data_IF_160705513287
#
_entry.id   IF_160705513287
#
_cell.length_a   1.000
_cell.length_b   1.000
_cell.length_c   1.000
_cell.angle_alpha   90.00
_cell.angle_beta   90.00
_cell.angle_gamma   90.00
#
_symmetry.space_group_name_H-M   'P 1'
#
loop_
_entity.id
_entity.type
_entity.pdbx_description
1 polymer ?
#
# COMPACT_ATOMS: atom_id res chain seq x y z
N UNK A 1 -72.59 13.06 14.06
CA UNK A 1 -71.99 14.04 13.89
C UNK A 1 -70.55 14.45 14.68
N UNK A 2 -70.85 14.67 15.66
CA UNK A 2 -70.06 14.85 17.15
C UNK A 2 -68.92 13.82 17.33
N UNK A 3 -69.41 12.22 17.57
CA UNK A 3 -68.76 11.07 17.80
C UNK A 3 -67.27 11.09 16.83
N UNK A 4 -67.68 11.12 15.15
CA UNK A 4 -66.99 11.26 14.20
C UNK A 4 -65.90 12.51 13.94
N UNK A 5 -66.75 13.55 14.89
CA UNK A 5 -65.38 14.68 14.45
C UNK A 5 -64.95 14.41 15.43
N UNK A 6 -65.05 13.46 16.51
CA UNK A 6 -63.72 13.27 18.19
C UNK A 6 -62.60 12.17 17.08
N UNK A 7 -63.27 11.23 16.40
CA UNK A 7 -62.44 10.77 16.03
C UNK A 7 -61.48 11.08 14.77
N UNK A 8 -61.74 11.91 14.40
CA UNK A 8 -61.44 12.60 13.26
C UNK A 8 -60.09 13.52 13.77
N UNK A 9 -60.23 14.46 15.15
CA UNK A 9 -59.16 15.10 15.65
C UNK A 9 -58.28 14.00 16.41
N UNK A 10 -58.98 12.73 17.21
CA UNK A 10 -57.95 11.48 17.89
C UNK A 10 -56.98 11.11 16.81
N UNK A 11 -57.13 10.99 15.21
CA UNK A 11 -56.05 10.31 14.53
C UNK A 11 -55.48 11.60 13.63
N UNK A 12 -55.55 12.78 13.94
CA UNK A 12 -54.86 14.30 13.57
C UNK A 12 -53.56 14.53 14.41
N UNK A 13 -53.84 13.71 16.08
CA UNK A 13 -52.66 13.60 17.32
C UNK A 13 -52.14 12.27 16.94
N UNK A 14 -52.14 11.32 16.46
CA UNK A 14 -51.32 10.41 15.93
C UNK A 14 -49.99 11.23 15.26
N UNK A 15 -49.07 12.07 16.20
CA UNK A 15 -48.06 12.85 15.77
C UNK A 15 -47.26 12.55 14.78
N UNK A 16 -46.94 13.33 14.22
CA UNK A 16 -45.92 13.07 13.11
C UNK A 16 -44.72 13.43 14.50
N UNK A 17 -43.80 12.50 14.09
CA UNK A 17 -42.67 12.19 15.21
C UNK A 17 -41.76 13.44 14.36
N UNK A 18 -41.58 14.55 15.68
CA UNK A 18 -41.51 15.71 15.17
C UNK A 18 -39.35 15.38 15.52
N UNK A 19 -38.99 14.33 15.63
CA UNK A 19 -37.33 14.09 15.61
C UNK A 19 -36.92 14.34 14.68
N UNK A 20 -35.50 14.62 14.34
CA UNK A 20 -34.73 14.69 13.48
C UNK A 20 -33.70 13.40 13.46
N UNK A 21 -33.34 13.26 12.56
CA UNK A 21 -33.07 11.90 11.72
C UNK A 21 -31.75 11.94 12.63
N UNK A 22 -31.27 13.03 13.13
CA UNK A 22 -30.01 12.53 14.25
C UNK A 22 -30.37 12.46 15.65
N UNK A 23 -31.99 12.66 15.88
CA UNK A 23 -32.44 12.23 17.18
C UNK A 23 -32.71 10.84 17.26
N UNK A 24 -33.22 10.25 16.44
CA UNK A 24 -33.54 8.92 15.57
C UNK A 24 -32.47 8.12 15.54
N UNK A 25 -31.47 8.47 15.23
CA UNK A 25 -30.05 7.71 15.09
C UNK A 25 -29.11 7.29 16.78
N UNK A 26 -29.49 8.48 17.20
CA UNK A 26 -28.70 8.52 18.70
C UNK A 26 -29.52 7.52 19.54
N UNK A 27 -30.94 7.25 19.24
CA UNK A 27 -31.92 6.66 20.20
C UNK A 27 -32.00 5.13 19.54
N UNK A 28 -31.55 4.88 18.30
CA UNK A 28 -31.28 3.47 18.13
C UNK A 28 -29.34 3.44 17.94
N UNK A 29 -28.66 4.17 18.60
CA UNK A 29 -27.39 3.98 19.01
C UNK A 29 -26.09 3.92 17.76
N UNK A 30 -27.00 4.72 16.84
CA UNK A 30 -26.15 5.38 15.34
C UNK A 30 -25.54 6.44 15.63
N UNK A 31 -24.27 6.46 15.39
CA UNK A 31 -23.41 7.55 14.86
C UNK A 31 -23.82 8.15 13.67
N UNK A 32 -24.08 9.60 13.04
CA UNK A 32 -24.31 10.09 11.52
C UNK A 32 -23.37 10.98 11.55
N UNK A 33 -22.02 10.31 10.68
CA UNK A 33 -21.14 11.66 10.49
C UNK A 33 -21.05 11.66 9.23
N UNK A 34 -20.83 12.98 8.97
CA UNK A 34 -20.40 13.74 7.01
C UNK A 34 -19.33 13.29 6.54
N UNK A 35 -19.44 12.94 5.44
CA UNK A 35 -18.33 12.73 4.68
C UNK A 35 -18.00 13.32 3.38
N UNK A 36 -18.45 14.44 3.65
CA UNK A 36 -18.23 15.87 2.69
C UNK A 36 -18.62 14.91 0.91
N UNK A 37 -18.29 14.31 0.44
CA UNK A 37 -18.02 13.64 -0.97
C UNK A 37 -18.54 11.76 -0.64
N UNK A 38 -19.17 11.46 -1.96
CA UNK A 38 -18.79 10.18 -2.04
C UNK A 38 -17.76 9.55 -2.33
N UNK A 39 -17.58 8.56 -1.54
CA UNK A 39 -16.20 8.31 -1.63
C UNK A 39 -16.21 7.59 -2.82
N UNK A 40 -14.96 7.52 -3.75
CA UNK A 40 -14.68 6.97 -4.77
C UNK A 40 -13.82 5.20 -5.08
N UNK A 41 -13.38 5.14 -3.91
CA UNK A 41 -12.76 3.71 -3.38
C UNK A 41 -12.31 3.30 -2.22
N UNK A 42 -12.89 2.15 -1.44
CA UNK A 42 -12.68 1.60 -0.50
C UNK A 42 -11.12 0.78 -0.24
N UNK A 43 -10.31 0.98 -1.36
CA UNK A 43 -9.35 0.32 -2.36
C UNK A 43 -8.03 1.18 -1.18
N UNK A 44 -7.36 1.07 -0.16
CA UNK A 44 -6.51 2.30 -0.18
C UNK A 44 -5.34 2.40 -0.79
N UNK A 45 -5.02 1.82 -1.83
CA UNK A 45 -3.92 1.81 -2.88
C UNK A 45 -4.59 2.74 -4.04
N UNK A 46 -5.85 2.86 -4.04
CA UNK A 46 -6.31 3.38 -5.25
C UNK A 46 -7.35 4.86 -4.70
N UNK A 47 -7.25 4.90 -3.05
CA UNK A 47 -7.93 6.04 -2.65
C UNK A 47 -7.08 7.04 -3.44
N UNK A 48 -7.88 8.47 -2.99
CA UNK A 48 -7.11 9.72 -3.69
C UNK A 48 -7.41 11.13 -2.83
N UNK A 49 -8.91 10.42 -1.81
CA UNK A 49 -9.63 11.89 -1.03
C UNK A 49 -9.51 11.58 0.24
N UNK A 50 -10.12 12.64 0.84
CA UNK A 50 -10.15 12.42 2.34
C UNK A 50 -11.47 12.13 2.78
N UNK A 51 -12.20 11.97 2.09
CA UNK A 51 -13.67 11.17 2.20
C UNK A 51 -13.56 9.59 1.80
N UNK A 52 -12.74 9.14 1.13
CA UNK A 52 -12.24 7.96 0.90
C UNK A 52 -11.36 7.35 2.05
N UNK A 53 -10.46 8.34 2.33
CA UNK A 53 -9.32 7.78 3.51
C UNK A 53 -10.12 7.98 5.11
N UNK A 54 -11.24 8.31 5.15
CA UNK A 54 -12.32 8.06 6.33
C UNK A 54 -12.66 6.96 6.76
N UNK A 55 -13.19 6.38 5.43
CA UNK A 55 -13.98 5.41 5.11
C UNK A 55 -13.27 4.12 6.06
N UNK A 56 -11.55 4.25 4.76
CA UNK A 56 -10.57 3.51 5.02
C UNK A 56 -10.47 3.28 6.45
N UNK A 57 -10.01 4.01 6.95
CA UNK A 57 -9.52 3.95 8.61
C UNK A 57 -10.67 3.89 9.40
N UNK A 58 -12.21 4.09 8.79
CA UNK A 58 -13.05 2.95 9.71
C UNK A 58 -12.94 1.41 9.80
N UNK A 59 -12.40 1.21 8.54
CA UNK A 59 -13.08 -0.15 8.49
C UNK A 59 -11.25 -1.14 8.42
N UNK A 60 -10.49 -0.80 8.39
CA UNK A 60 -8.95 -0.72 7.89
C UNK A 60 -7.91 -0.06 9.33
N UNK A 61 -6.67 -0.74 10.07
CA UNK A 61 -6.18 -0.50 10.92
C UNK A 61 -4.68 -0.49 10.30
N UNK A 62 -3.64 0.29 10.11
CA UNK A 62 -2.30 0.04 10.19
C UNK A 62 -1.41 -0.72 11.29
N UNK A 63 -0.20 -0.51 11.02
CA UNK A 63 0.89 -0.79 11.99
C UNK A 63 1.06 -0.31 13.32
N UNK A 64 0.61 1.37 13.24
CA UNK A 64 0.40 2.69 14.78
C UNK A 64 -0.94 3.14 14.75
N UNK A 65 -1.16 3.90 14.91
CA UNK A 65 -2.60 4.85 15.67
C UNK A 65 -2.09 6.09 16.37
N UNK A 66 -2.65 7.20 15.53
CA UNK A 66 -2.10 8.39 16.20
C UNK A 66 -2.44 8.85 17.69
N UNK A 67 -2.19 9.18 18.44
CA UNK A 67 -2.73 10.14 19.27
C UNK A 67 -3.58 11.05 19.07
N UNK A 68 -4.95 11.20 19.58
CA UNK A 68 -5.99 12.21 19.34
C UNK A 68 -5.69 13.44 19.42
N UNK A 69 -4.55 14.12 20.62
CA UNK A 69 -4.62 14.93 21.66
C UNK A 69 -3.06 15.39 20.83
N UNK A 70 -1.76 14.56 20.39
CA UNK A 70 -1.07 14.57 20.70
C UNK A 70 -0.19 14.17 19.03
N UNK A 71 0.28 14.64 18.07
CA UNK A 71 0.72 14.06 17.03
C UNK A 71 2.01 13.63 16.93
N UNK A 72 2.38 13.78 18.17
CA UNK A 72 3.78 12.99 18.30
C UNK A 72 4.12 11.78 19.23
N UNK A 73 2.51 11.23 19.45
CA UNK A 73 2.64 10.00 20.16
C UNK A 73 2.01 9.27 19.33
N UNK A 74 2.43 7.73 19.17
CA UNK A 74 2.26 6.78 18.20
C UNK A 74 1.66 5.64 19.69
N UNK A 75 0.95 5.24 19.24
CA UNK A 75 0.57 3.78 20.09
C UNK A 75 0.03 2.53 19.37
N UNK A 76 0.21 1.30 19.94
CA UNK A 76 0.20 0.08 19.05
C UNK A 76 -1.18 -0.40 18.72
N UNK A 77 -0.92 -0.63 17.20
CA UNK A 77 -2.16 -0.89 16.48
C UNK A 77 -2.24 -2.60 16.34
N UNK A 78 -1.62 -2.80 14.88
CA UNK A 78 -1.48 -4.35 14.48
C UNK A 78 -0.06 -4.53 14.80
N UNK A 79 0.91 -4.20 14.94
CA UNK A 79 2.08 -3.76 15.84
C UNK A 79 2.09 -3.36 17.06
N UNK A 80 2.56 -4.53 18.09
CA UNK A 80 2.64 -4.31 19.50
C UNK A 80 3.38 -3.47 20.13
N UNK A 81 4.48 -3.28 19.23
CA UNK A 81 5.78 -2.70 19.54
C UNK A 81 6.58 -2.83 18.36
N UNK A 82 7.59 -2.12 18.31
CA UNK A 82 8.74 -1.85 16.97
C UNK A 82 9.83 -1.06 17.85
N UNK A 83 11.13 -1.44 17.25
CA UNK A 83 12.37 -0.53 17.60
C UNK A 83 12.59 -0.61 16.00
N UNK A 84 14.53 0.51 16.45
CA UNK A 84 14.63 0.70 15.25
C UNK A 84 16.37 0.73 15.40
N UNK A 85 17.67 0.58 14.07
CA UNK A 85 18.72 1.25 14.25
C UNK A 85 18.82 2.35 15.05
N UNK A 86 20.02 2.70 15.43
CA UNK A 86 20.68 3.93 16.09
C UNK A 86 20.27 4.83 14.82
N UNK A 87 20.46 4.38 13.76
CA UNK A 87 20.29 5.47 12.27
C UNK A 87 19.06 6.04 11.63
N UNK A 88 18.07 4.96 12.34
CA UNK A 88 16.38 4.87 11.98
C UNK A 88 16.44 4.51 10.52
N UNK A 89 17.53 3.93 9.88
CA UNK A 89 17.10 3.40 8.70
C UNK A 89 17.02 1.86 8.58
N UNK A 90 16.53 0.91 9.77
CA UNK A 90 16.19 -0.10 9.73
C UNK A 90 15.17 -0.20 10.78
N UNK A 91 14.35 -0.93 10.70
CA UNK A 91 12.91 -0.66 11.82
C UNK A 91 12.73 -2.27 11.99
N UNK A 92 11.89 -2.58 12.73
CA UNK A 92 11.22 -3.84 13.22
C UNK A 92 10.42 -3.57 14.05
N UNK A 93 8.83 -4.47 13.38
CA UNK A 93 7.31 -3.99 14.15
C UNK A 93 7.28 -5.89 14.79
N UNK A 94 6.68 -6.00 15.79
CA UNK A 94 6.30 -7.08 16.14
C UNK A 94 4.83 -7.00 15.92
N UNK A 95 4.50 -7.92 15.60
CA UNK A 95 2.79 -8.06 15.02
C UNK A 95 2.34 -8.15 16.48
N UNK A 96 0.99 -8.48 16.69
CA UNK A 96 -0.26 -8.74 17.41
C UNK A 96 -0.74 -10.04 17.55
N UNK A 97 -0.26 -11.24 17.92
CA UNK A 97 -0.44 -12.04 18.14
C UNK A 97 -2.51 -12.55 17.91
N UNK A 98 -3.33 -13.18 17.29
CA UNK A 98 -4.90 -13.37 17.27
C UNK A 98 -4.83 -11.92 16.70
N UNK A 99 -4.58 -11.28 15.95
CA UNK A 99 -5.66 -10.09 15.33
C UNK A 99 -5.28 -10.67 14.02
N UNK A 100 -6.76 -10.79 13.61
CA UNK A 100 -7.72 -11.55 13.04
C UNK A 100 -7.75 -10.72 11.53
N UNK A 101 -8.56 -10.80 10.40
CA UNK A 101 -9.32 -10.30 9.16
C UNK A 101 -11.17 -10.74 9.69
N UNK A 102 -11.81 -9.80 9.14
CA UNK A 102 -13.29 -10.14 9.41
C UNK A 102 -13.89 -11.34 9.19
N UNK A 103 -13.24 -11.90 8.08
CA UNK A 103 -13.63 -13.10 8.08
C UNK A 103 -12.68 -14.41 8.67
N UNK A 104 -11.92 -14.12 9.77
CA UNK A 104 -11.57 -14.66 10.95
C UNK A 104 -10.22 -15.34 10.20
N UNK A 105 -9.56 -14.63 9.11
CA UNK A 105 -7.96 -15.31 8.36
C UNK A 105 -7.03 -14.35 9.55
N UNK A 106 -5.80 -15.16 9.71
CA UNK A 106 -5.06 -14.08 10.70
C UNK A 106 -4.28 -12.44 9.52
N UNK A 107 -4.39 -11.82 10.38
CA UNK A 107 -3.13 -10.94 9.94
C UNK A 107 -1.86 -11.17 9.72
N UNK A 108 -1.63 -10.79 8.98
CA UNK A 108 0.52 -11.34 9.39
C UNK A 108 1.23 -10.00 8.73
N UNK A 109 2.70 -10.39 8.79
CA UNK A 109 3.35 -9.71 8.28
C UNK A 109 3.24 -9.81 6.35
N UNK A 110 3.27 -11.10 6.15
CA UNK A 110 3.10 -11.50 4.76
C UNK A 110 1.78 -10.34 4.04
N UNK A 111 1.34 -10.22 4.90
CA UNK A 111 -0.18 -9.06 4.07
C UNK A 111 0.47 -7.36 3.92
N UNK A 112 1.27 -7.20 4.90
CA UNK A 112 2.10 -5.81 4.67
C UNK A 112 2.68 -5.72 3.29
N UNK A 113 3.93 -6.87 2.94
CA UNK A 113 4.56 -7.31 2.19
C UNK A 113 3.93 -7.32 0.80
N UNK A 114 2.72 -8.03 0.84
CA UNK A 114 1.78 -7.99 -0.16
C UNK A 114 1.01 -6.60 -0.51
N UNK A 115 0.67 -6.05 0.50
CA UNK A 115 0.02 -4.64 -0.12
C UNK A 115 0.83 -3.53 -0.18
N UNK A 116 2.55 -3.79 -0.04
CA UNK A 116 3.61 -2.99 -0.54
C UNK A 116 3.61 -3.12 -1.71
N UNK A 117 3.99 -4.41 -2.26
CA UNK A 117 4.84 -5.24 -3.57
C UNK A 117 3.62 -4.42 -4.54
N UNK A 118 2.26 -5.03 -4.46
CA UNK A 118 0.74 -4.52 -4.69
C UNK A 118 0.65 -2.86 -5.68
N UNK A 119 1.10 -1.87 -3.99
CA UNK A 119 0.98 -0.84 -4.35
C UNK A 119 1.76 -0.49 -5.59
N UNK A 120 3.39 -0.62 -4.93
CA UNK A 120 4.96 -0.47 -6.03
C UNK A 120 4.63 -0.73 -7.56
N UNK A 121 3.90 -2.12 -7.65
CA UNK A 121 3.83 -2.88 -9.05
C UNK A 121 3.72 -1.88 -10.06
N UNK A 122 4.70 -2.31 -10.97
CA UNK A 122 4.56 -1.04 -12.29
C UNK A 122 3.27 -1.22 -12.98
N UNK A 123 2.68 -2.58 -13.06
CA UNK A 123 1.52 -2.47 -13.76
C UNK A 123 0.03 -2.45 -12.86
N UNK A 124 0.24 -1.95 -11.53
CA UNK A 124 -0.62 -1.49 -10.97
C UNK A 124 -1.09 -0.10 -11.47
N UNK A 125 0.01 1.25 -11.17
CA UNK A 125 -0.09 2.01 -11.44
C UNK A 125 -1.24 2.76 -10.08
N UNK A 126 -0.66 2.35 -8.74
CA UNK A 126 -1.22 3.16 -8.04
C UNK A 126 -0.52 4.75 -7.51
N UNK A 127 -1.39 5.57 -7.59
CA UNK A 127 -1.35 7.10 -7.35
C UNK A 127 -0.80 7.24 -6.50
N UNK A 128 -0.46 6.66 -5.50
CA UNK A 128 0.30 6.97 -4.11
C UNK A 128 1.64 6.21 -3.89
N UNK A 129 1.89 5.50 -5.03
CA UNK A 129 2.98 4.67 -4.87
C UNK A 129 4.53 5.46 -4.36
N UNK A 130 4.21 6.64 -4.60
CA UNK A 130 5.55 7.37 -4.37
C UNK A 130 5.42 7.54 -2.76
N UNK A 131 4.55 7.52 -1.80
CA UNK A 131 4.35 7.57 -0.24
C UNK A 131 5.57 6.39 0.52
N UNK A 132 5.88 5.34 -0.62
CA UNK A 132 6.70 4.48 -0.19
C UNK A 132 7.95 4.31 -0.83
N UNK A 133 8.44 5.59 -1.52
CA UNK A 133 9.85 5.74 -1.55
C UNK A 133 10.52 5.50 -1.03
N UNK A 134 10.59 6.37 0.50
CA UNK A 134 11.48 6.01 1.46
C UNK A 134 11.84 4.69 1.82
N UNK A 135 10.95 3.34 1.87
CA UNK A 135 11.74 2.38 1.38
C UNK A 135 12.89 1.77 0.20
N UNK A 136 13.96 1.24 0.82
CA UNK A 136 15.28 1.16 0.09
C UNK A 136 14.81 0.33 -0.97
N UNK A 137 15.09 0.88 -2.85
CA UNK A 137 14.62 0.41 -4.02
C UNK A 137 13.16 0.57 -4.09
N UNK A 138 12.19 1.08 -3.76
CA UNK A 138 11.00 0.63 -3.98
C UNK A 138 10.86 1.92 -5.27
N UNK A 139 11.56 3.00 -5.24
CA UNK A 139 11.05 4.04 -5.98
C UNK A 139 11.64 3.52 -7.39
N UNK A 140 13.04 2.92 -7.36
CA UNK A 140 13.41 1.98 -8.53
C UNK A 140 12.57 1.15 -8.90
N UNK A 141 12.02 -0.13 -8.39
CA UNK A 141 10.85 -1.17 -8.91
C UNK A 141 9.86 -0.39 -9.37
N UNK A 142 8.98 1.28 -8.64
CA UNK A 142 7.37 1.35 -9.02
C UNK A 142 7.89 2.16 -10.51
N UNK A 143 9.07 2.74 -10.59
CA UNK A 143 9.22 3.33 -11.44
C UNK A 143 9.99 2.88 -12.97
N UNK A 144 10.23 0.71 -12.99
CA UNK A 144 10.59 0.05 -13.87
C UNK A 144 12.16 -0.17 -13.99
N UNK A 145 12.53 0.95 -13.27
CA UNK A 145 14.00 1.11 -12.81
C UNK A 145 14.92 -0.32 -13.35
N UNK A 146 15.07 -1.00 -14.45
CA UNK A 146 15.13 -2.31 -14.33
C UNK A 146 16.41 -2.75 -14.81
N UNK A 147 17.34 -1.99 -15.25
CA UNK A 147 19.00 -1.59 -15.43
C UNK A 147 19.24 -1.41 -13.84
N UNK A 148 18.87 -0.66 -13.09
CA UNK A 148 19.32 -0.22 -12.11
C UNK A 148 19.03 -1.60 -10.51
N UNK A 149 18.13 -2.57 -11.07
CA UNK A 149 17.53 -3.45 -9.70
C UNK A 149 18.58 -4.47 -10.40
N UNK A 150 18.71 -4.96 -11.36
CA UNK A 150 19.62 -6.11 -12.06
C UNK A 150 20.88 -5.94 -12.10
N UNK A 151 21.48 -4.41 -12.35
CA UNK A 151 23.34 -4.34 -12.79
C UNK A 151 23.19 -3.28 -11.50
N UNK A 152 22.74 -2.31 -10.95
CA UNK A 152 23.06 -1.46 -10.55
C UNK A 152 23.63 -1.69 -9.03
N UNK A 153 23.80 -0.67 -8.63
CA UNK A 153 24.62 -0.52 -7.47
C UNK A 153 23.12 -1.37 -6.08
N UNK A 154 23.86 -2.46 -5.16
CA UNK A 154 23.00 -2.77 -4.42
C UNK A 154 22.57 -4.59 -5.21
N UNK A 155 22.89 -4.43 -6.58
CA UNK A 155 22.47 -5.51 -7.05
C UNK A 155 23.26 -6.87 -7.40
N UNK A 156 22.45 -8.24 -8.11
CA UNK A 156 23.47 -9.02 -7.75
C UNK A 156 24.96 -9.02 -8.22
N UNK A 157 24.93 -8.11 -9.33
CA UNK A 157 26.17 -8.03 -10.32
C UNK A 157 27.02 -6.82 -9.35
N UNK A 158 26.65 -6.10 -8.33
CA UNK A 158 27.27 -5.28 -7.50
C UNK A 158 28.36 -6.09 -6.30
N UNK A 159 29.67 -6.31 -6.86
CA UNK A 159 30.65 -6.81 -6.07
C UNK A 159 31.46 -8.06 -7.01
N UNK A 160 31.07 -8.13 -8.51
CA UNK A 160 31.79 -9.05 -9.33
C UNK A 160 32.89 -8.37 -9.55
N UNK A 161 33.74 -9.01 -10.07
CA UNK A 161 35.23 -8.65 -10.33
C UNK A 161 35.03 -7.57 -10.98
N UNK A 162 35.65 -6.38 -10.60
CA UNK A 162 35.21 -5.27 -11.55
C UNK A 162 34.10 -4.45 -11.46
N UNK A 163 33.49 -4.77 -10.91
CA UNK A 163 32.26 -3.87 -10.88
C UNK A 163 31.90 -3.46 -9.77
N UNK A 164 32.32 -2.02 -9.15
CA UNK A 164 32.89 -1.61 -7.64
C UNK A 164 31.29 -0.50 -7.88
N UNK A 165 30.48 -0.86 -6.51
CA UNK A 165 29.69 0.60 -6.12
C UNK A 165 29.20 2.09 -6.99
N UNK A 166 30.53 2.67 -6.52
CA UNK A 166 31.12 3.80 -6.83
C UNK A 166 31.11 3.78 -8.29
N UNK A 167 31.78 2.93 -9.21
CA UNK A 167 31.71 3.11 -10.56
C UNK A 167 30.14 3.01 -11.20
N UNK A 168 29.56 1.81 -10.24
CA UNK A 168 28.47 1.76 -10.90
C UNK A 168 27.36 2.45 -10.26
N UNK A 169 27.40 3.75 -9.67
CA UNK A 169 26.66 4.85 -8.92
C UNK A 169 26.60 5.69 -9.96
N UNK A 170 27.50 5.90 -11.18
CA UNK A 170 27.69 6.50 -11.83
C UNK A 170 27.47 6.55 -13.41
N UNK A 171 26.54 4.86 -13.97
CA UNK A 171 26.32 4.35 -15.20
C UNK A 171 24.94 5.05 -15.27
N UNK A 172 24.85 5.73 -16.51
CA UNK A 172 23.39 6.27 -17.24
C UNK A 172 22.57 5.09 -17.69
N UNK A 173 22.01 4.54 -16.64
CA UNK A 173 20.80 4.25 -15.70
C UNK A 173 19.66 3.88 -16.80
N UNK A 174 19.33 5.34 -16.94
CA UNK A 174 18.11 5.54 -17.70
C UNK A 174 18.35 5.40 -19.16
N UNK A 175 19.36 5.89 -19.84
CA UNK A 175 19.58 5.39 -20.67
C UNK A 175 19.43 3.99 -21.30
N UNK A 176 20.07 2.84 -20.54
CA UNK A 176 20.24 1.59 -20.74
C UNK A 176 18.46 1.30 -20.26
N UNK A 177 17.92 1.50 -19.82
CA UNK A 177 16.11 1.10 -19.53
C UNK A 177 15.31 1.48 -20.49
N UNK A 178 15.96 2.62 -21.28
CA UNK A 178 15.30 2.89 -22.63
C UNK A 178 15.51 2.03 -24.20
N UNK A 179 16.63 1.21 -23.83
CA UNK A 179 17.17 0.36 -24.91
C UNK A 179 16.10 -0.77 -24.79
N UNK A 180 16.09 -1.46 -26.54
CA UNK A 180 15.89 -2.48 -26.68
C UNK A 180 16.99 -3.28 -26.72
N UNK A 181 16.17 -4.79 -27.60
CA UNK A 181 16.84 -6.10 -27.68
C UNK A 181 18.26 -6.04 -28.84
N UNK A 182 18.15 -5.18 -29.59
CA UNK A 182 18.91 -4.80 -30.50
C UNK A 182 19.83 -4.01 -30.36
N UNK A 183 19.74 -2.85 -29.56
CA UNK A 183 20.57 -2.06 -28.74
C UNK A 183 21.37 -2.72 -27.60
N UNK A 184 20.92 -3.35 -27.34
CA UNK A 184 21.47 -4.11 -25.77
C UNK A 184 22.57 -5.08 -26.54
N UNK A 185 22.60 -6.05 -27.29
CA UNK A 185 22.82 -6.94 -28.24
C UNK A 185 24.16 -6.11 -29.01
N UNK A 186 24.07 -5.33 -29.77
CA UNK A 186 25.11 -4.45 -30.10
C UNK A 186 25.45 -3.50 -28.98
N UNK A 187 25.73 -3.02 -28.01
CA UNK A 187 26.16 -2.78 -26.76
C UNK A 187 27.13 -4.07 -26.09
N UNK A 188 26.42 -4.97 -25.69
CA UNK A 188 27.37 -6.17 -25.51
C UNK A 188 28.40 -6.74 -26.17
N UNK A 189 28.33 -6.44 -27.44
CA UNK A 189 29.34 -6.77 -28.67
C UNK A 189 30.50 -6.14 -28.53
N UNK A 190 29.97 -4.92 -28.73
CA UNK A 190 30.74 -3.06 -28.42
C UNK A 190 30.27 -2.40 -27.38
N UNK A 191 30.61 -2.53 -26.48
CA UNK A 191 30.71 -1.60 -25.27
C UNK A 191 31.14 -0.22 -25.68
N UNK A 192 31.73 0.49 -26.72
CA UNK A 192 32.37 1.64 -27.05
C UNK A 192 30.40 2.69 -27.77
N UNK A 193 29.77 1.93 -27.95
CA UNK A 193 28.15 2.60 -28.43
C UNK A 193 27.72 3.14 -26.88
N UNK A 194 28.18 2.90 -26.05
CA UNK A 194 28.06 4.25 -24.91
C UNK A 194 28.80 4.42 -24.02
N UNK A 195 29.09 5.60 -23.51
CA UNK A 195 29.86 6.47 -22.39
C UNK A 195 29.72 5.28 -21.29
N UNK A 196 30.95 4.79 -21.07
CA UNK A 196 31.02 4.34 -19.33
C UNK A 196 31.58 4.96 -18.70
N UNK A 197 31.35 5.01 -17.14
CA UNK A 197 31.94 6.19 -15.64
C UNK A 197 33.59 5.28 -16.11
N UNK A 198 34.84 6.38 -15.71
CA UNK A 198 36.06 5.90 -15.64
C UNK A 198 36.25 4.95 -14.67
N UNK A 199 37.06 3.48 -14.63
CA UNK A 199 37.10 2.61 -13.58
C UNK A 199 35.87 1.35 -14.15
N UNK A 200 35.41 1.71 -15.46
CA UNK A 200 34.56 0.74 -15.58
C UNK A 200 34.90 -0.36 -16.82
N UNK A 201 35.38 -1.63 -16.43
CA UNK A 201 35.91 -2.53 -17.47
C UNK A 201 35.37 -2.79 -18.59
N UNK A 202 35.84 -3.32 -19.56
CA UNK A 202 35.01 -3.52 -20.69
C UNK A 202 34.11 -4.64 -20.35
N UNK A 203 34.87 -5.56 -19.97
CA UNK A 203 34.21 -7.01 -19.44
C UNK A 203 32.85 -6.65 -18.30
N UNK A 204 32.53 -5.81 -17.38
CA UNK A 204 31.80 -5.36 -17.05
C UNK A 204 30.70 -4.64 -17.56
N UNK A 205 31.00 -3.78 -18.51
CA UNK A 205 30.03 -2.87 -19.52
C UNK A 205 29.07 -4.54 -20.21
N UNK A 206 30.09 -5.08 -20.60
CA UNK A 206 29.57 -6.31 -21.46
C UNK A 206 28.47 -7.13 -20.70
N UNK A 207 28.67 -7.68 -19.39
CA UNK A 207 28.33 -7.77 -18.35
C UNK A 207 27.12 -7.52 -18.34
N UNK A 208 26.49 -5.95 -17.98
CA UNK A 208 26.00 -5.61 -17.40
C UNK A 208 25.11 -5.73 -18.67
N UNK A 209 25.14 -5.04 -19.95
CA UNK A 209 24.43 -5.35 -21.68
C UNK A 209 23.96 -6.25 -21.58
N UNK A 210 24.58 -7.49 -21.43
CA UNK A 210 24.44 -9.13 -21.87
C UNK A 210 22.97 -9.62 -20.46
N UNK A 211 23.05 -9.15 -19.22
CA UNK A 211 22.28 -9.09 -18.40
C UNK A 211 20.83 -8.30 -18.64
N UNK A 212 21.23 -7.20 -18.87
CA UNK A 212 19.60 -6.50 -19.61
C UNK A 212 19.11 -7.13 -20.77
N UNK A 213 19.80 -7.79 -21.89
CA UNK A 213 19.15 -8.24 -22.82
C UNK A 213 18.55 -9.46 -22.59
N UNK A 214 18.95 -10.44 -21.49
CA UNK A 214 18.33 -11.49 -20.90
C UNK A 214 16.80 -11.07 -20.19
N UNK A 215 17.02 -10.50 -19.61
CA UNK A 215 15.90 -9.10 -19.20
C UNK A 215 14.62 -8.75 -20.15
N UNK A 216 15.28 -8.52 -21.32
CA UNK A 216 14.06 -7.88 -22.32
C UNK A 216 13.66 -9.37 -23.03
N UNK A 217 14.98 -10.23 -22.89
CA UNK A 217 13.99 -11.70 -24.05
C UNK A 217 13.43 -12.40 -23.10
N UNK A 218 13.20 -12.44 -21.62
CA UNK A 218 12.21 -13.12 -20.78
C UNK A 218 11.15 -12.42 -20.87
N UNK A 219 10.94 -11.02 -21.28
CA UNK A 219 9.60 -10.56 -21.41
C UNK A 219 9.24 -9.61 -19.97
N UNK A 220 10.24 -8.98 -19.79
CA UNK A 220 10.63 -8.52 -18.73
C UNK A 220 9.16 -8.75 -17.46
N UNK A 221 9.85 -9.86 -16.79
CA UNK A 221 9.25 -10.40 -15.70
C UNK A 221 9.00 -9.39 -14.32
N UNK A 222 8.49 -10.00 -13.47
CA UNK A 222 8.15 -9.10 -12.32
C UNK A 222 9.45 -9.15 -11.30
N UNK A 223 9.77 -8.13 -11.29
CA UNK A 223 11.33 -7.78 -10.39
C UNK A 223 11.50 -7.12 -9.02
N UNK A 224 10.11 -8.33 -8.43
CA UNK A 224 10.13 -7.86 -6.76
C UNK A 224 11.00 -8.61 -6.07
N UNK A 225 11.43 -9.79 -5.78
CA UNK A 225 12.53 -10.22 -5.61
C UNK A 225 14.26 -9.70 -5.99
N UNK A 226 14.33 -9.81 -7.48
CA UNK A 226 15.80 -8.77 -7.44
C UNK A 226 15.64 -7.70 -7.02
N UNK A 227 14.76 -6.77 -6.79
CA UNK A 227 14.76 -5.39 -6.23
C UNK A 227 15.16 -5.47 -5.05
N UNK A 228 14.69 -6.61 -4.14
CA UNK A 228 14.99 -6.06 -3.25
C UNK A 228 13.97 -5.21 -2.36
N UNK A 229 13.00 -4.80 -2.22
CA UNK A 229 12.47 -3.97 -1.97
C UNK A 229 12.68 -3.54 -0.24
N UNK A 230 13.15 -2.79 0.47
CA UNK A 230 13.23 -2.89 1.94
C UNK A 230 11.94 -3.19 2.56
N UNK A 231 11.78 -4.06 2.64
CA UNK A 231 10.32 -4.84 2.77
C UNK A 231 10.54 -6.19 3.18
N UNK A 232 10.60 -7.25 4.55
CA UNK A 232 10.66 -8.53 4.39
C UNK A 232 9.57 -8.98 5.90
N UNK A 233 8.57 -10.16 5.41
CA UNK A 233 8.51 -10.57 6.82
C UNK A 233 9.26 -11.90 7.30
N UNK A 234 9.83 -11.66 8.61
CA UNK A 234 10.87 -12.74 8.85
C UNK A 234 10.29 -13.51 9.36
N UNK A 235 8.73 -13.75 9.81
CA UNK A 235 7.83 -14.41 10.37
C UNK A 235 6.73 -13.72 9.86
N UNK A 236 5.75 -14.51 10.52
CA UNK A 236 4.48 -14.12 10.50
C UNK A 236 4.21 -13.50 11.11
N UNK A 237 4.80 -13.09 12.39
CA UNK A 237 4.16 -12.03 13.20
C UNK A 237 5.60 -10.64 13.26
N UNK A 238 6.41 -10.70 12.35
CA UNK A 238 7.70 -9.82 12.28
C UNK A 238 8.16 -9.33 11.15
N UNK A 239 7.40 -8.00 10.95
CA UNK A 239 7.64 -6.93 9.78
C UNK A 239 9.32 -6.45 9.72
N UNK A 240 9.80 -6.40 8.72
CA UNK A 240 11.26 -5.49 8.53
C UNK A 240 11.05 -4.62 8.05
N UNK A 241 11.50 -3.01 7.94
CA UNK A 241 11.43 -2.51 7.07
C UNK A 241 13.06 -1.59 6.91
N UNK A 242 13.24 -1.93 5.75
CA UNK A 242 14.79 -0.93 5.42
C UNK A 242 14.63 0.31 4.80
N UNK A 243 14.92 1.48 4.94
CA UNK A 243 14.72 2.64 4.68
C UNK A 243 16.15 2.76 3.45
N UNK A 244 15.99 3.71 2.38
CA UNK A 244 16.79 4.35 1.81
C UNK A 244 17.87 5.16 2.05
N UNK A 245 17.29 5.58 3.11
CA UNK A 245 18.07 6.87 4.51
C UNK A 245 17.50 7.25 5.67
N UNK A 246 18.32 7.41 6.67
CA UNK A 246 17.69 7.59 7.96
C UNK A 246 16.40 8.56 8.28
N UNK A 247 15.49 7.56 8.71
CA UNK A 247 14.13 8.37 9.24
C UNK A 247 13.14 8.49 10.24
N UNK A 248 13.93 9.16 11.53
CA UNK A 248 12.79 8.80 12.67
C UNK A 248 11.50 9.12 12.62
N UNK A 249 11.14 9.50 11.78
CA UNK A 249 9.47 10.06 11.90
C UNK A 249 8.85 9.32 10.84
N UNK A 250 9.40 7.88 10.07
CA UNK A 250 8.32 6.89 9.97
C UNK A 250 7.14 6.54 10.36
N UNK A 251 7.49 7.15 11.94
CA UNK A 251 5.82 6.40 12.26
C UNK A 251 4.49 7.20 11.73
N UNK A 252 5.29 8.63 11.52
CA UNK A 252 4.22 9.67 11.06
C UNK A 252 3.84 9.10 9.78
N UNK A 253 4.60 8.32 8.94
CA UNK A 253 3.85 8.00 7.16
C UNK A 253 3.06 6.79 7.78
N UNK A 254 3.65 6.04 8.72
CA UNK A 254 2.78 4.75 8.64
C UNK A 254 1.13 4.99 9.56
N UNK A 255 0.78 6.22 9.72
CA UNK A 255 -0.31 6.93 9.67
C UNK A 255 -1.02 6.48 8.70
N UNK A 256 -0.60 6.75 7.56
CA UNK A 256 -1.65 6.77 6.14
C UNK A 256 -1.80 5.87 6.05
N UNK A 257 -3.33 5.87 5.60
CA UNK A 257 -3.70 4.55 5.23
C UNK A 257 -3.48 3.62 3.39
N UNK A 258 -1.94 4.63 2.92
CA UNK A 258 -1.51 3.93 1.93
C UNK A 258 -0.55 2.84 2.67
N UNK A 259 -0.12 2.82 3.64
CA UNK A 259 0.62 1.77 4.41
C UNK A 259 -0.31 0.97 5.05
N UNK A 260 -1.19 0.83 5.02
CA UNK A 260 -2.21 -0.32 5.54
C UNK A 260 -1.91 -1.87 4.75
N UNK A 261 -2.12 -2.77 5.91
CA UNK A 261 -2.44 -3.86 5.07
C UNK A 261 -3.68 -4.25 4.25
N UNK A 262 -3.32 -5.16 3.14
CA UNK A 262 -4.42 -5.77 2.84
C UNK A 262 -4.37 -7.24 2.29
N UNK A 263 -5.80 -7.77 2.61
CA UNK A 263 -6.40 -8.86 3.14
C UNK A 263 -5.91 -9.56 1.27
N UNK A 264 -4.70 -10.08 1.63
CA UNK A 264 -3.81 -11.41 0.27
C UNK A 264 -5.17 -12.00 -0.33
N UNK A 265 -5.90 -12.91 0.62
CA UNK A 265 -6.47 -13.64 -0.11
C UNK A 265 -7.76 -13.36 -0.42
N UNK A 266 -8.54 -12.20 -0.03
CA UNK A 266 -9.60 -11.65 -0.74
C UNK A 266 -9.40 -10.72 -1.97
N UNK A 267 -8.38 -10.39 -2.29
CA UNK A 267 -7.73 -9.70 -3.05
C UNK A 267 -7.54 -10.88 -4.31
N UNK A 268 -6.92 -11.38 -4.54
CA UNK A 268 -6.87 -12.81 -5.01
C UNK A 268 -7.90 -13.27 -5.33
N UNK A 269 -8.46 -13.33 -4.74
CA UNK A 269 -10.28 -14.07 -4.77
C UNK A 269 -11.10 -13.39 -6.01
N UNK A 270 -10.60 -12.11 -6.08
CA UNK A 270 -10.91 -10.97 -6.63
C UNK A 270 -11.12 -10.06 -7.51
N UNK A 271 -9.77 -10.97 -8.23
CA UNK A 271 -8.85 -10.33 -9.67
C UNK A 271 -7.57 -10.17 -9.94
N UNK A 272 -6.93 -10.45 -8.39
CA UNK A 272 -5.49 -10.85 -8.13
C UNK A 272 -4.87 -9.42 -7.96
N UNK A 273 -3.63 -9.26 -7.45
CA UNK A 273 -2.81 -8.54 -7.19
C UNK A 273 -3.16 -7.06 -8.25
N UNK A 274 -3.08 -7.00 -9.03
CA UNK A 274 -3.05 -5.96 -10.19
C UNK A 274 -4.88 -5.34 -10.41
N UNK A 275 -5.79 -5.73 -9.96
CA UNK A 275 -7.02 -5.43 -9.99
C UNK A 275 -7.32 -4.27 -9.43
N UNK A 276 -7.64 -3.38 -9.94
CA UNK A 276 -8.16 -2.03 -9.59
C UNK A 276 -9.95 -2.10 -10.25
N UNK A 277 -10.58 -2.93 -9.93
CA UNK A 277 -12.32 -2.79 -9.99
C UNK A 277 -12.21 -2.47 -8.69
N UNK A 278 -11.84 -2.89 -7.73
CA UNK A 278 -12.16 -2.42 -6.34
C UNK A 278 -12.95 -3.86 -5.74
N UNK A 279 -13.01 -5.01 -6.59
CA UNK A 279 -14.12 -5.63 -6.38
C UNK A 279 -14.36 -6.37 -4.86
N UNK A 280 -12.60 -6.45 -4.38
CA UNK A 280 -12.52 -7.23 -2.79
C UNK A 280 -13.28 -6.08 -1.79
N UNK A 281 -13.20 -4.81 -2.29
CA UNK A 281 -14.30 -3.67 -0.93
C UNK A 281 -15.59 -3.57 -0.77
N UNK A 282 -15.92 -4.26 -1.79
CA UNK A 282 -17.60 -3.74 -2.03
C UNK A 282 -18.20 -4.96 -0.93
N UNK A 283 -19.47 -3.76 -0.55
CA UNK A 283 -20.61 -4.74 0.24
C UNK A 283 -20.85 -5.95 0.29
N UNK A 284 -20.34 -7.22 1.54
CA UNK A 284 -20.83 -8.24 1.16
C UNK A 284 -19.46 -9.29 1.07
N UNK A 285 -18.07 -8.10 0.33
CA UNK A 285 -17.37 -9.12 0.34
C UNK A 285 -16.12 -8.45 0.79
N UNK A 286 -16.33 -7.07 1.38
CA UNK A 286 -15.40 -6.38 1.99
C UNK A 286 -14.44 -7.24 3.44
N UNK A 287 -13.57 -7.53 2.80
CA UNK A 287 -12.31 -7.39 4.41
C UNK A 287 -12.21 -6.75 5.09
N UNK A 288 -12.24 -6.28 6.20
CA UNK A 288 -10.82 -5.45 6.75
C UNK A 288 -10.93 -5.89 8.42
N UNK A 289 -9.56 -5.35 8.72
CA UNK A 289 -9.30 -5.56 10.30
C UNK A 289 -9.39 -4.24 11.04
N UNK A 290 -9.90 -3.23 10.66
CA UNK A 290 -10.07 -2.34 11.42
C UNK A 290 -11.76 -2.38 12.60
N UNK A 291 -11.92 -1.31 13.33
CA UNK A 291 -13.11 -1.43 14.12
C UNK A 291 -14.38 -1.69 14.06
N UNK A 292 -14.37 -1.55 12.64
CA UNK A 292 -15.84 -1.42 11.80
C UNK A 292 -15.85 -1.95 10.10
N UNK A 293 -16.95 -2.66 10.30
CA UNK A 293 -17.43 -3.63 8.80
C UNK A 293 -18.00 -2.52 7.61
N UNK A 294 -17.65 -2.74 7.00
CA UNK A 294 -18.50 -2.20 5.51
C UNK A 294 -20.17 -3.10 5.87
N UNK A 295 -21.10 -2.61 6.56
CA UNK A 295 -22.56 -3.09 5.79
C UNK A 295 -23.42 -3.11 4.69
N UNK A 296 -23.26 -1.30 4.56
CA UNK A 296 -24.33 -1.39 3.13
C UNK A 296 -23.60 0.00 2.83
N UNK A 297 -23.45 0.12 1.11
CA UNK A 297 -22.91 1.20 0.48
C UNK A 297 -24.39 1.68 -0.53
N UNK A 298 -24.88 3.01 -0.40
CA UNK A 298 -26.03 3.15 -1.41
C UNK A 298 -25.30 4.27 -2.03
N UNK A 299 -24.70 4.61 -3.13
CA UNK A 299 -24.13 5.38 -3.67
C UNK A 299 -24.99 7.02 -3.91
N UNK A 300 -24.53 8.08 -3.74
CA UNK A 300 -24.84 9.11 -3.01
C UNK A 300 -25.62 9.36 -2.02
N UNK A 301 -26.27 8.61 -1.00
CA UNK A 301 -27.08 8.16 0.31
C UNK A 301 -26.15 8.38 1.40
N UNK A 302 -26.01 7.10 1.59
CA UNK A 302 -25.10 6.63 2.95
C UNK A 302 -23.54 5.56 2.24
N UNK A 303 -22.67 5.23 3.72
CA UNK A 303 -21.97 4.32 3.88
C UNK A 303 -22.01 3.90 5.27
N UNK A 304 -22.97 2.38 5.40
CA UNK A 304 -23.02 2.31 6.94
C UNK A 304 -21.84 1.03 7.11
N UNK A 305 -21.51 1.75 8.36
CA UNK A 305 -20.34 0.61 8.69
C UNK A 305 -20.94 -0.08 10.42
N UNK A 306 -20.64 -1.20 10.69
CA UNK A 306 -21.06 -2.00 11.81
C UNK A 306 -19.80 -2.04 12.52
N UNK A 307 -19.98 -2.30 14.38
CA UNK A 307 -18.97 -2.37 14.81
C UNK A 307 -18.37 -4.01 14.74
N UNK A 308 -16.89 -4.43 14.10
CA UNK A 308 -16.48 -5.33 14.12
C UNK A 308 -16.47 -6.20 15.76
N UNK A 309 -17.06 -7.44 16.20
CA UNK A 309 -17.24 -8.06 16.89
C UNK A 309 -15.55 -8.41 17.53
#
# INVERSE_FOLDING_TARGET
MRLFMMFCVMLLLAGCDTRTSVERAQEAGVLIVGNNAEPQSFDPHIATSVSDFKMINAVMEGLLRGDSRDDAVFHPAVAESWTHSPEADKWRFALRKGTVWSDGVPVTAHDFVYAYHRLLHPGFGGRSADMLDPLKNAEAYNRNRRSLLLCGPGSRLAGEEGLDEKVLARVDWERLDGMGAGELEALRDDPSLMEWPAGMPEEGARKIAARMLEDVRAGKPDLWEEARVGVRAADDYTLEMELRSPMPQLPLLLLHCTWFPVPRHAVEARGGMLDRTGGWTRPGAAVGNGPFLMAEHRFNDYVEVRRNP
#
